data_IF_129849766284
#
_entry.id   IF_129849766284
#
_cell.length_a   1.000
_cell.length_b   1.000
_cell.length_c   1.000
_cell.angle_alpha   90.00
_cell.angle_beta   90.00
_cell.angle_gamma   90.00
#
_symmetry.space_group_name_H-M   'P 1'
#
loop_
_entity.id
_entity.type
_entity.pdbx_description
1 polymer ?
#
# COMPACT_ATOMS: atom_id res chain seq x y z
N UNK A 1 19.96 10.33 -8.16
CA UNK A 1 20.39 8.75 -8.17
C UNK A 1 19.01 8.37 -8.68
N UNK A 2 19.99 7.45 -10.13
CA UNK A 2 19.06 6.72 -11.66
C UNK A 2 18.42 5.99 -10.79
N UNK A 3 17.34 5.30 -11.31
CA UNK A 3 16.05 4.52 -10.97
C UNK A 3 16.66 2.69 -11.57
N UNK A 4 18.54 3.00 -12.41
CA UNK A 4 18.73 1.93 -12.59
C UNK A 4 19.76 1.28 -11.35
N UNK A 5 19.94 2.42 -10.14
CA UNK A 5 20.69 2.12 -9.09
C UNK A 5 19.71 1.50 -8.04
N UNK A 6 18.86 2.03 -8.16
CA UNK A 6 17.79 1.66 -7.03
C UNK A 6 16.81 0.05 -7.43
N UNK A 7 16.99 -0.36 -8.68
CA UNK A 7 16.51 -1.19 -9.34
C UNK A 7 17.96 -2.25 -8.89
N UNK A 8 19.02 -2.12 -9.00
CA UNK A 8 19.91 -2.97 -9.26
C UNK A 8 20.32 -3.59 -7.42
N UNK A 9 19.85 -2.27 -6.72
CA UNK A 9 20.28 -2.10 -5.18
C UNK A 9 18.85 -3.39 -4.84
N UNK A 10 17.80 -3.15 -5.19
CA UNK A 10 16.27 -4.14 -4.95
C UNK A 10 16.67 -5.52 -5.21
N UNK A 11 17.39 -5.94 -6.09
CA UNK A 11 17.58 -7.15 -6.79
C UNK A 11 18.65 -7.50 -6.22
N UNK A 12 19.51 -7.08 -6.02
CA UNK A 12 20.67 -7.75 -5.06
C UNK A 12 20.01 -8.23 -3.60
N UNK A 13 19.10 -7.30 -3.12
CA UNK A 13 18.74 -7.75 -1.83
C UNK A 13 18.08 -8.72 -1.47
N UNK A 14 16.95 -9.33 -2.64
CA UNK A 14 15.76 -9.91 -2.94
C UNK A 14 16.59 -11.04 -3.26
N UNK A 15 17.75 -11.22 -3.95
CA UNK A 15 18.87 -12.29 -4.67
C UNK A 15 19.40 -12.99 -3.24
N UNK A 16 19.25 -12.19 -2.34
CA UNK A 16 19.91 -13.01 -1.28
C UNK A 16 18.91 -13.05 0.10
N UNK A 17 17.93 -13.23 -0.28
CA UNK A 17 16.71 -12.88 1.05
C UNK A 17 16.15 -14.23 0.69
N UNK A 18 16.41 -14.31 -0.81
CA UNK A 18 15.73 -15.79 -1.52
C UNK A 18 16.66 -16.75 -2.10
N UNK A 19 17.96 -16.91 -1.87
CA UNK A 19 18.90 -17.28 -2.42
C UNK A 19 18.65 -17.50 -3.88
N UNK A 20 18.30 -16.62 -4.50
CA UNK A 20 18.45 -16.65 -6.02
C UNK A 20 19.72 -15.86 -6.71
N UNK A 21 19.73 -16.32 -8.22
CA UNK A 21 20.54 -15.42 -8.49
C UNK A 21 20.40 -14.40 -9.16
N UNK A 22 21.22 -13.06 -9.33
CA UNK A 22 20.64 -11.46 -10.07
C UNK A 22 19.91 -11.91 -11.02
N UNK A 23 20.28 -12.38 -12.04
CA UNK A 23 19.04 -12.41 -12.85
C UNK A 23 17.31 -13.06 -12.90
N UNK A 24 17.73 -13.88 -11.94
CA UNK A 24 16.43 -14.15 -11.73
C UNK A 24 15.47 -13.34 -10.81
N UNK A 25 16.04 -12.69 -10.07
CA UNK A 25 15.65 -12.00 -8.80
C UNK A 25 15.11 -10.51 -9.98
N UNK A 26 16.13 -10.14 -10.44
CA UNK A 26 15.06 -9.10 -11.56
C UNK A 26 14.10 -9.48 -12.51
N UNK A 27 14.27 -10.86 -12.91
CA UNK A 27 13.01 -11.10 -13.60
C UNK A 27 11.69 -11.29 -12.24
N UNK A 28 11.95 -11.64 -11.65
CA UNK A 28 10.91 -11.40 -10.36
C UNK A 28 10.61 -10.42 -9.95
N UNK A 29 11.24 -9.48 -9.79
CA UNK A 29 10.94 -7.79 -9.49
C UNK A 29 9.99 -7.14 -10.68
N UNK A 30 10.69 -7.63 -11.72
CA UNK A 30 9.99 -7.34 -13.34
C UNK A 30 8.43 -7.76 -13.10
N UNK A 31 8.84 -8.91 -12.92
CA UNK A 31 6.83 -9.68 -13.49
C UNK A 31 6.01 -8.77 -12.08
N UNK A 32 6.27 -8.93 -10.78
CA UNK A 32 5.99 -7.99 -9.64
C UNK A 32 5.40 -6.86 -9.50
N UNK A 33 6.66 -6.20 -10.66
CA UNK A 33 5.82 -4.72 -11.08
C UNK A 33 5.04 -4.39 -12.26
N UNK A 34 5.41 -5.93 -13.22
CA UNK A 34 4.49 -5.84 -14.38
C UNK A 34 2.98 -5.99 -13.66
N UNK A 35 2.82 -6.78 -12.67
CA UNK A 35 1.31 -7.31 -11.95
C UNK A 35 0.94 -5.54 -11.41
N UNK A 36 1.91 -4.97 -10.42
CA UNK A 36 1.29 -4.08 -9.61
C UNK A 36 0.88 -2.86 -10.66
N UNK A 37 1.43 -2.75 -11.71
CA UNK A 37 1.53 -1.67 -12.87
C UNK A 37 -0.37 -1.96 -12.85
N UNK A 38 -0.73 -3.05 -13.31
CA UNK A 38 -2.57 -2.92 -13.65
C UNK A 38 -3.54 -2.64 -12.46
N UNK A 39 -2.59 -2.33 -10.99
CA UNK A 39 -3.34 -1.85 -10.34
C UNK A 39 -3.53 -0.75 -10.17
N UNK A 40 -2.56 0.18 -11.07
CA UNK A 40 -2.24 1.84 -10.89
C UNK A 40 -3.75 2.58 -10.32
N UNK A 41 -4.86 2.39 -10.93
CA UNK A 41 -6.15 3.09 -10.72
C UNK A 41 -7.11 2.76 -9.16
N UNK A 42 -6.19 1.47 -8.92
CA UNK A 42 -6.83 0.94 -7.41
C UNK A 42 -5.94 1.69 -6.40
N UNK A 43 -4.91 1.80 -6.81
CA UNK A 43 -3.94 2.61 -5.74
C UNK A 43 -3.97 3.97 -5.59
N UNK A 44 -4.79 4.21 -6.64
CA UNK A 44 -4.54 6.40 -6.73
C UNK A 44 -5.96 6.18 -5.82
N UNK A 45 -7.18 4.95 -6.48
CA UNK A 45 -8.07 5.23 -5.48
C UNK A 45 -8.12 4.75 -3.98
N UNK A 46 -7.38 4.25 -3.49
CA UNK A 46 -6.82 3.31 -1.93
C UNK A 46 -6.28 4.69 -1.72
N UNK A 47 -5.40 5.36 -1.77
CA UNK A 47 -4.70 6.56 -1.23
C UNK A 47 -5.41 7.42 -1.15
N UNK A 48 -6.58 7.37 -1.81
CA UNK A 48 -7.66 8.74 -1.77
C UNK A 48 -8.70 8.73 -0.93
N UNK A 49 -8.76 7.03 -0.80
CA UNK A 49 -9.81 6.76 0.31
C UNK A 49 -9.73 6.65 1.79
N UNK A 50 -7.98 6.12 1.75
CA UNK A 50 -7.06 6.13 2.97
C UNK A 50 -7.12 7.48 3.60
N UNK A 51 -6.53 8.62 2.85
CA UNK A 51 -6.76 9.96 3.26
C UNK A 51 -7.65 10.62 3.35
N UNK A 52 -8.42 11.24 1.72
CA UNK A 52 -9.98 12.08 1.85
C UNK A 52 -11.07 11.28 2.53
N UNK A 53 -11.08 10.23 1.72
CA UNK A 53 -12.28 9.31 2.65
C UNK A 53 -12.17 8.80 4.18
N UNK A 54 -11.07 9.48 4.72
CA UNK A 54 -10.56 9.13 6.23
C UNK A 54 -10.38 7.60 6.52
N UNK A 55 -10.06 6.96 5.57
CA UNK A 55 -9.63 5.30 5.96
C UNK A 55 -8.70 5.56 7.36
N UNK A 56 -8.05 6.16 7.04
CA UNK A 56 -6.49 5.84 8.16
C UNK A 56 -6.60 6.51 8.95
N UNK A 57 -7.03 7.73 9.02
CA UNK A 57 -7.50 9.44 10.26
C UNK A 57 -7.63 8.65 11.65
N UNK A 58 -8.33 7.48 11.95
CA UNK A 58 -8.50 7.48 12.82
C UNK A 58 -7.32 6.54 13.90
N UNK A 59 -5.80 6.51 12.92
CA UNK A 59 -5.08 5.92 13.65
C UNK A 59 -3.74 6.02 13.66
N UNK A 60 -3.99 6.94 12.67
CA UNK A 60 -2.37 8.22 12.09
C UNK A 60 -3.01 9.54 11.47
N UNK A 61 -1.73 10.58 11.95
CA UNK A 61 -1.96 11.75 11.57
C UNK A 61 -1.10 11.68 9.93
N UNK A 62 -1.93 12.62 9.51
CA UNK A 62 -1.18 12.47 7.60
C UNK A 62 -0.71 14.02 7.76
N UNK A 63 0.77 13.95 7.31
CA UNK A 63 1.70 15.12 7.83
C UNK A 63 1.81 15.77 6.02
N UNK A 64 1.43 14.69 4.85
CA UNK A 64 1.80 15.34 3.81
C UNK A 64 0.72 14.69 2.65
N UNK A 65 -0.01 14.97 1.98
CA UNK A 65 -0.78 14.41 1.06
C UNK A 65 -0.43 15.48 -0.72
N UNK A 66 -0.08 14.81 -1.31
CA UNK A 66 -0.11 15.40 -2.73
C UNK A 66 -1.14 15.60 -3.63
N UNK A 67 -2.09 14.91 -3.25
CA UNK A 67 -3.57 15.02 -3.88
C UNK A 67 -3.45 13.63 -4.61
N UNK A 68 -2.50 12.59 -4.71
CA UNK A 68 -2.97 11.58 -5.84
C UNK A 68 -1.81 10.40 -5.27
N UNK A 69 -0.72 10.45 -5.26
CA UNK A 69 0.24 9.49 -5.43
C UNK A 69 1.45 9.19 -4.27
N UNK A 70 1.06 9.97 -3.60
CA UNK A 70 2.64 10.19 -2.13
C UNK A 70 1.30 10.80 -1.15
N UNK A 71 1.78 9.82 0.25
CA UNK A 71 0.91 10.41 1.47
C UNK A 71 2.21 10.04 2.08
N UNK A 72 2.61 10.91 3.23
CA UNK A 72 3.60 10.68 4.76
C UNK A 72 2.84 10.63 6.03
N UNK A 73 2.81 9.23 6.79
CA UNK A 73 1.94 9.32 7.47
C UNK A 73 2.69 9.12 9.22
N UNK A 74 2.31 9.58 10.52
CA UNK A 74 2.96 9.32 11.48
C UNK A 74 1.59 8.52 12.69
N UNK A 75 1.73 7.23 12.79
CA UNK A 75 0.79 6.19 13.42
C UNK A 75 0.88 6.94 15.35
N UNK A 76 -0.34 6.12 15.49
CA UNK A 76 -0.28 6.49 16.84
C UNK A 76 1.22 5.91 18.24
N UNK A 77 1.88 5.06 17.44
CA UNK A 77 3.15 5.01 17.82
C UNK A 77 4.46 6.36 17.77
N UNK A 78 4.19 6.78 16.89
CA UNK A 78 4.91 7.79 16.31
C UNK A 78 5.65 7.64 15.34
N UNK A 79 5.89 6.49 14.56
CA UNK A 79 6.72 5.36 13.28
C UNK A 79 6.03 6.46 12.41
N UNK A 80 7.05 7.08 11.46
CA UNK A 80 6.63 7.70 9.90
C UNK A 80 6.77 6.58 9.13
N UNK A 81 5.56 6.50 8.51
CA UNK A 81 5.66 5.86 6.74
C UNK A 81 5.55 6.62 5.60
N UNK A 82 5.96 6.62 4.44
CA UNK A 82 5.88 7.19 3.27
C UNK A 82 4.99 6.05 2.43
N UNK A 83 3.89 6.35 2.20
CA UNK A 83 3.17 5.70 0.81
C UNK A 83 3.08 5.82 0.14
N UNK A 84 3.62 5.22 -1.31
CA UNK A 84 3.93 5.66 -2.61
C UNK A 84 2.47 4.94 -3.59
N UNK A 85 2.49 5.41 -4.06
CA UNK A 85 1.50 4.48 -5.42
C UNK A 85 1.81 3.32 -6.03
N UNK A 86 3.20 3.18 -5.79
CA UNK A 86 4.08 1.67 -6.38
C UNK A 86 3.78 0.31 -5.29
N UNK A 87 3.86 1.24 -3.66
CA UNK A 87 3.42 0.83 -3.08
C UNK A 87 2.31 0.25 -2.63
N UNK A 88 1.76 0.98 -2.95
CA UNK A 88 0.32 0.75 -2.86
C UNK A 88 -0.50 -0.17 -4.14
N UNK A 89 -0.13 -0.08 -5.06
CA UNK A 89 -0.11 -0.58 -6.38
C UNK A 89 0.51 -1.91 -6.15
N UNK A 90 1.11 -2.44 -5.65
CA UNK A 90 1.53 -3.82 -5.47
C UNK A 90 0.62 -4.41 -4.03
N UNK A 91 0.80 -3.71 -3.13
CA UNK A 91 -0.52 -4.28 -1.78
C UNK A 91 -1.54 -4.39 -2.49
N UNK A 92 -2.11 -4.02 -3.34
CA UNK A 92 -3.48 -4.06 -4.12
C UNK A 92 -3.43 -5.38 -4.93
N UNK A 93 -2.57 -5.55 -5.93
CA UNK A 93 -2.26 -7.01 -6.33
C UNK A 93 -2.08 -8.13 -5.64
N UNK A 94 -1.77 -8.04 -4.34
CA UNK A 94 -1.33 -9.16 -3.35
C UNK A 94 -2.84 -9.47 -2.88
N UNK A 95 -3.09 -8.32 -2.18
CA UNK A 95 -4.51 -8.08 -1.63
C UNK A 95 -5.84 -9.18 -2.45
N UNK A 96 -5.45 -8.82 -4.00
CA UNK A 96 -7.26 -8.86 -4.56
C UNK A 96 -6.62 -10.31 -5.26
N UNK A 97 -5.56 -10.69 -5.25
CA UNK A 97 -4.66 -12.21 -5.66
C UNK A 97 -5.54 -12.33 -7.43
N UNK A 98 -5.65 -13.85 -7.22
CA UNK A 98 -6.29 -14.17 -8.52
C UNK A 98 -7.81 -14.14 -8.21
N UNK A 99 -8.78 -13.71 -7.63
CA UNK A 99 -9.68 -13.54 -7.38
C UNK A 99 -10.90 -12.41 -8.28
N UNK A 100 -11.67 -12.26 -8.07
CA UNK A 100 -12.00 -11.03 -8.24
C UNK A 100 -12.12 -9.59 -7.86
N UNK A 101 -11.42 -8.78 -9.34
CA UNK A 101 -10.93 -7.81 -8.68
C UNK A 101 -12.12 -6.71 -8.79
N UNK A 102 -12.29 -5.75 -7.69
CA UNK A 102 -13.58 -4.68 -7.87
C UNK A 102 -13.05 -3.85 -8.74
N UNK A 103 -14.41 -2.93 -8.93
CA UNK A 103 -14.04 -1.89 -10.28
C UNK A 103 -12.85 -1.33 -9.18
N UNK A 104 -12.17 0.20 -9.64
CA UNK A 104 -11.74 1.17 -9.06
C UNK A 104 -12.46 1.58 -8.04
N UNK A 105 -13.70 2.11 -8.81
CA UNK A 105 -14.46 3.06 -7.79
C UNK A 105 -15.23 2.16 -6.76
N UNK A 106 -15.80 1.04 -6.68
CA UNK A 106 -16.13 0.35 -5.81
C UNK A 106 -15.25 0.45 -4.49
N UNK A 107 -14.09 0.83 -4.53
CA UNK A 107 -12.75 0.99 -3.04
C UNK A 107 -13.33 1.93 -2.14
N UNK A 108 -14.13 1.60 -1.20
CA UNK A 108 -14.19 2.73 0.01
C UNK A 108 -13.57 2.54 1.02
N UNK A 109 -13.33 3.65 2.17
CA UNK A 109 -12.66 3.94 3.15
C UNK A 109 -11.99 2.80 4.15
N UNK A 110 -13.17 1.33 3.91
CA UNK A 110 -12.85 0.48 4.81
C UNK A 110 -11.46 -0.43 4.06
N UNK A 111 -12.00 -0.63 3.06
CA UNK A 111 -11.23 -1.27 2.53
C UNK A 111 -9.61 -1.13 2.52
N UNK A 112 -9.46 0.81 1.52
CA UNK A 112 -7.95 0.92 1.81
C UNK A 112 -7.33 1.04 3.12
N UNK A 113 -8.52 1.51 4.70
CA UNK A 113 -7.59 1.21 5.45
C UNK A 113 -7.02 -0.10 5.66
N UNK A 114 -8.28 -1.65 5.39
CA UNK A 114 -7.35 -3.01 5.53
C UNK A 114 -5.97 -2.94 4.76
N UNK A 115 -5.85 -2.36 3.47
CA UNK A 115 -4.98 -2.53 2.47
C UNK A 115 -3.63 -2.00 3.20
N UNK A 116 -3.83 -0.35 3.45
CA UNK A 116 -2.48 0.33 3.90
C UNK A 116 -2.26 0.08 5.18
N UNK A 117 -3.06 -1.06 6.19
CA UNK A 117 -2.77 -1.54 7.26
C UNK A 117 -1.91 -2.71 6.89
N UNK A 118 -2.58 -3.47 6.33
CA UNK A 118 -1.33 -4.97 5.88
C UNK A 118 -0.81 -4.54 5.03
N UNK A 119 -0.60 -3.19 4.55
CA UNK A 119 0.97 -3.41 3.71
C UNK A 119 1.79 -2.56 4.32
N UNK A 120 1.53 -1.56 5.88
CA UNK A 120 2.80 -1.54 6.80
C UNK A 120 2.93 -2.21 7.85
N UNK A 121 1.84 -3.04 8.20
CA UNK A 121 2.25 -3.95 9.25
C UNK A 121 2.03 -5.59 9.18
N UNK A 122 1.61 -5.86 7.71
CA UNK A 122 1.26 -7.25 7.33
C UNK A 122 0.45 -7.81 8.09
N UNK A 123 -0.97 -7.14 8.39
CA UNK A 123 -1.79 -7.58 8.67
C UNK A 123 -2.73 -6.36 9.78
N UNK A 124 -3.81 -6.23 10.56
CA UNK A 124 -4.85 -5.24 10.95
C UNK A 124 -4.71 -5.12 12.11
N UNK A 125 -4.25 -3.91 12.65
CA UNK A 125 -4.09 -4.15 14.16
C UNK A 125 -4.98 -3.02 14.59
N UNK A 126 -5.13 -1.48 13.91
CA UNK A 126 -6.03 -0.60 14.40
C UNK A 126 -7.50 -1.00 13.83
N UNK A 127 -8.70 -1.26 14.44
CA UNK A 127 -10.06 -1.44 14.18
C UNK A 127 -10.68 -0.35 14.46
N UNK A 128 -11.36 0.45 13.60
CA UNK A 128 -12.20 1.39 13.81
C UNK A 128 -13.50 0.57 14.74
N UNK A 129 -13.27 1.11 16.46
CA UNK A 129 -14.29 0.96 17.19
C UNK A 129 -15.58 1.31 16.96
N UNK A 130 -16.65 0.12 16.72
CA UNK A 130 -18.01 0.76 16.21
C UNK A 130 -18.94 1.01 17.61
N UNK A 131 -18.42 2.20 17.69
CA UNK A 131 -19.24 2.87 19.03
C UNK A 131 -20.94 2.59 18.48
N UNK A 132 -21.50 2.03 19.58
CA UNK A 132 -23.14 2.11 19.07
C UNK A 132 -23.57 3.39 19.57
N UNK A 133 -23.83 3.78 19.07
CA UNK A 133 -24.26 5.17 19.21
C UNK A 133 -25.65 5.36 20.22
N UNK A 134 -25.42 4.88 21.55
CA UNK A 134 -26.65 5.40 22.51
C UNK A 134 -27.38 6.06 22.11
N UNK A 135 -28.86 6.24 21.14
CA UNK A 135 -29.53 6.90 21.30
C UNK A 135 -29.91 7.32 23.12
N UNK A 136 -29.50 8.64 23.30
CA UNK A 136 -30.31 8.92 24.37
C UNK A 136 -31.33 9.90 24.24
#
# INVERSE_FOLDING_TARGET
MTENFAAKRAARRYAREHHLSYRQALAALGAERAVAARFVHHAERILIEAVEGCGITHWCTVESWDGSSSTTITDLGGEQFTLSLDDVASAAATHFGAGATPSPLDIDSYLADEIVQTLLFGGIIYRPQVRRRRVA
#
